data_IF_423368799786
#
_entry.id   IF_423368799786
#
_cell.length_a   1.000
_cell.length_b   1.000
_cell.length_c   1.000
_cell.angle_alpha   90.00
_cell.angle_beta   90.00
_cell.angle_gamma   90.00
#
_symmetry.space_group_name_H-M   'P 1'
#
loop_
_entity.id
_entity.type
_entity.pdbx_description
1 polymer ?
#
# COMPACT_ATOMS: atom_id res chain seq x y z
N UNK A 1 13.92 -2.14 -26.75
CA UNK A 1 13.40 -1.63 -25.66
C UNK A 1 12.87 -2.56 -24.25
N UNK A 2 13.52 -2.21 -23.20
CA UNK A 2 12.76 -2.78 -22.25
C UNK A 2 11.57 -2.80 -22.41
N UNK A 3 10.43 -3.30 -22.56
CA UNK A 3 8.80 -3.29 -21.98
C UNK A 3 9.09 -2.76 -20.62
N UNK A 4 8.76 -2.40 -20.04
CA UNK A 4 8.46 -2.22 -18.15
C UNK A 4 6.87 -2.81 -18.62
N UNK A 5 7.17 -3.82 -18.19
CA UNK A 5 5.40 -4.60 -17.41
C UNK A 5 5.33 -4.02 -16.14
N UNK A 6 4.59 -2.81 -16.02
CA UNK A 6 3.77 -1.67 -14.78
C UNK A 6 3.27 -3.57 -14.48
N UNK A 7 3.56 -3.65 -13.10
CA UNK A 7 2.64 -4.91 -11.84
C UNK A 7 1.92 -4.20 -10.85
N UNK A 8 0.80 -4.77 -10.52
CA UNK A 8 0.17 -4.78 -9.32
C UNK A 8 0.52 -4.43 -8.40
N UNK A 9 1.13 -3.77 -7.21
CA UNK A 9 1.96 -3.59 -6.62
C UNK A 9 1.37 -4.52 -5.30
N UNK A 10 0.01 -4.44 -5.22
CA UNK A 10 -0.47 -5.23 -4.15
C UNK A 10 -1.58 -6.20 -4.67
N UNK A 11 -1.10 -7.08 -5.79
CA UNK A 11 -1.84 -8.35 -5.79
C UNK A 11 -1.74 -9.28 -4.75
N UNK A 12 -2.87 -9.63 -4.94
CA UNK A 12 -3.57 -10.79 -3.98
C UNK A 12 -3.87 -10.13 -2.41
N UNK A 13 -3.28 -8.56 -1.95
CA UNK A 13 -3.69 -7.77 -1.28
C UNK A 13 -5.25 -7.27 -0.91
N UNK A 14 -5.78 -7.01 -2.38
CA UNK A 14 -6.37 -6.10 -2.80
C UNK A 14 -8.01 -6.76 -2.34
N UNK A 15 -9.38 -6.48 -1.43
CA UNK A 15 -10.33 -7.25 -1.38
C UNK A 15 -11.66 -6.18 -1.90
N UNK A 16 -13.08 -6.63 -1.78
CA UNK A 16 -14.07 -5.83 -2.29
C UNK A 16 -14.61 -5.39 -0.57
N UNK A 17 -15.50 -5.01 -0.56
CA UNK A 17 -16.39 -5.00 0.55
C UNK A 17 -17.26 -6.17 0.98
N UNK A 18 -17.28 -6.92 0.61
CA UNK A 18 -17.60 -8.46 0.68
C UNK A 18 -16.34 -9.13 1.01
N UNK A 19 -15.53 -8.88 1.21
CA UNK A 19 -14.53 -9.73 1.45
C UNK A 19 -13.98 -10.76 0.38
N UNK A 20 -14.05 -10.25 -0.76
CA UNK A 20 -13.74 -11.34 -1.79
C UNK A 20 -12.37 -10.28 -2.44
N UNK A 21 -11.53 -11.80 -2.72
CA UNK A 21 -10.40 -10.86 -3.37
C UNK A 21 -10.11 -10.65 -4.78
N UNK A 22 -10.03 -9.45 -4.95
CA UNK A 22 -9.43 -8.83 -6.36
C UNK A 22 -8.27 -9.10 -7.01
N UNK A 23 -8.57 -10.10 -7.89
CA UNK A 23 -8.04 -10.69 -8.49
C UNK A 23 -6.93 -9.59 -9.62
N UNK A 24 -5.73 -9.53 -9.83
CA UNK A 24 -4.86 -8.93 -10.35
C UNK A 24 -5.42 -9.58 -11.47
N UNK A 25 -4.98 -8.86 -12.73
CA UNK A 25 -5.40 -9.37 -14.59
C UNK A 25 -4.49 -8.74 -15.00
N UNK A 26 -4.30 -8.65 -16.60
CA UNK A 26 -3.83 -7.52 -17.33
C UNK A 26 -4.63 -7.62 -18.66
N UNK A 27 -5.27 -6.49 -19.20
CA UNK A 27 -5.76 -6.14 -19.93
C UNK A 27 -4.55 -5.10 -21.47
N UNK A 28 -4.23 -6.39 -22.22
CA UNK A 28 -3.51 -5.97 -23.15
C UNK A 28 -2.11 -5.79 -22.32
N UNK A 29 -1.28 -4.86 -22.04
CA UNK A 29 -0.01 -4.70 -21.04
C UNK A 29 -0.53 -3.15 -19.75
N UNK A 30 -1.61 -3.51 -19.68
CA UNK A 30 -2.13 -2.61 -18.36
C UNK A 30 -2.28 -3.45 -17.43
N UNK A 31 -2.04 -3.40 -15.96
CA UNK A 31 -2.15 -4.32 -14.50
C UNK A 31 -4.04 -3.65 -14.49
N UNK A 32 -4.82 -4.63 -13.80
CA UNK A 32 -5.99 -4.09 -13.42
C UNK A 32 -6.72 -5.40 -12.62
N UNK A 33 -7.14 -4.91 -11.09
CA UNK A 33 -7.64 -5.29 -10.11
C UNK A 33 -9.32 -6.03 -10.74
N UNK A 34 -9.68 -7.11 -10.93
CA UNK A 34 -10.90 -7.69 -11.31
C UNK A 34 -11.71 -7.84 -10.12
N UNK A 35 -12.49 -6.71 -10.06
CA UNK A 35 -13.43 -6.28 -8.18
C UNK A 35 -14.56 -7.26 -8.65
N UNK A 36 -14.74 -8.08 -7.85
CA UNK A 36 -16.86 -8.26 -8.19
C UNK A 36 -17.38 -7.54 -7.32
N UNK A 37 -18.30 -8.17 -7.95
CA UNK A 37 -19.63 -6.83 -8.01
C UNK A 37 -20.68 -7.51 -8.76
N UNK A 38 -21.45 -8.64 -7.41
CA UNK A 38 -22.43 -9.91 -7.72
C UNK A 38 -21.68 -10.73 -9.11
N UNK A 39 -22.58 -10.64 -9.90
CA UNK A 39 -22.21 -11.76 -11.17
C UNK A 39 -21.51 -10.99 -12.03
N UNK A 40 -20.95 -9.68 -11.70
CA UNK A 40 -19.99 -9.29 -12.63
C UNK A 40 -18.52 -9.04 -12.20
N UNK A 41 -17.43 -8.70 -13.18
CA UNK A 41 -16.17 -8.29 -12.89
C UNK A 41 -15.73 -7.35 -13.36
N UNK A 42 -15.62 -6.28 -12.51
CA UNK A 42 -15.24 -4.64 -13.00
C UNK A 42 -13.93 -4.58 -13.13
N UNK A 43 -13.33 -4.31 -14.28
CA UNK A 43 -11.81 -3.97 -13.83
C UNK A 43 -10.92 -2.69 -13.93
N UNK A 44 -10.65 -2.50 -12.86
CA UNK A 44 -10.41 -1.57 -12.45
C UNK A 44 -8.49 -0.57 -12.78
N UNK A 45 -7.84 0.09 -13.17
CA UNK A 45 -6.67 0.44 -13.50
C UNK A 45 -6.17 -0.42 -11.89
N UNK A 46 -4.96 -0.71 -12.31
CA UNK A 46 -4.15 -1.49 -10.22
C UNK A 46 -3.55 0.17 -10.37
N UNK A 47 -2.86 0.75 -11.24
CA UNK A 47 -2.55 2.29 -11.19
C UNK A 47 -3.34 3.08 -9.89
N UNK A 48 -4.70 3.40 -10.62
CA UNK A 48 -5.13 4.10 -9.67
C UNK A 48 -5.40 3.09 -8.10
N UNK A 49 -5.70 1.85 -7.86
CA UNK A 49 -6.24 1.78 -6.71
C UNK A 49 -4.75 1.93 -5.74
N UNK A 50 -3.53 1.05 -6.00
CA UNK A 50 -2.16 1.35 -5.75
C UNK A 50 -1.89 2.86 -5.58
N UNK A 51 -2.09 3.36 -5.94
CA UNK A 51 -1.69 4.99 -5.56
C UNK A 51 -2.44 5.53 -3.96
N UNK A 52 -4.18 4.80 -4.02
CA UNK A 52 -4.76 5.36 -3.07
C UNK A 52 -4.05 4.72 -1.98
N UNK A 53 -3.64 3.61 -2.05
CA UNK A 53 -3.11 2.52 -0.87
C UNK A 53 -1.87 3.47 -0.10
N UNK A 54 -1.24 3.94 -1.43
CA UNK A 54 -0.18 4.50 -1.07
C UNK A 54 -0.31 5.68 -0.06
N UNK A 55 -1.04 6.18 -0.72
CA UNK A 55 -1.81 7.86 -0.26
C UNK A 55 -2.50 7.93 1.10
N UNK A 56 -3.06 6.93 1.41
CA UNK A 56 -3.43 6.53 2.65
C UNK A 56 -2.53 5.99 3.83
N UNK A 57 -1.78 5.01 3.16
CA UNK A 57 -0.56 4.33 4.05
C UNK A 57 0.63 5.53 4.87
N UNK A 58 0.48 6.75 3.68
CA UNK A 58 1.51 8.17 3.95
C UNK A 58 1.00 8.71 4.90
N UNK A 59 -0.55 9.23 4.70
CA UNK A 59 -1.22 9.50 5.40
C UNK A 59 -1.29 9.39 7.25
N UNK A 60 -1.39 7.72 7.41
CA UNK A 60 -1.52 6.81 8.97
C UNK A 60 -0.17 7.30 9.33
N UNK A 61 0.72 6.97 8.40
CA UNK A 61 2.52 6.91 8.89
C UNK A 61 2.61 8.34 9.25
N UNK A 62 2.40 9.62 8.77
CA UNK A 62 2.38 10.99 8.98
C UNK A 62 1.57 11.18 10.16
N UNK A 63 0.73 10.94 10.35
CA UNK A 63 -0.44 10.92 11.80
C UNK A 63 -0.21 10.22 13.01
N UNK A 64 1.00 9.35 12.59
CA UNK A 64 1.77 8.70 13.75
C UNK A 64 3.60 9.33 13.69
N UNK A 65 4.07 9.81 12.88
CA UNK A 65 4.99 10.20 12.71
C UNK A 65 6.04 11.62 14.13
N UNK A 66 5.36 11.67 15.16
CA UNK A 66 5.74 12.37 16.07
C UNK A 66 5.99 10.79 17.10
N UNK A 67 4.91 10.16 17.35
CA UNK A 67 5.22 9.20 17.83
C UNK A 67 6.13 7.78 17.59
N UNK A 68 6.12 7.69 16.15
CA UNK A 68 7.15 6.91 15.89
C UNK A 68 8.46 7.55 15.92
N UNK A 69 8.87 8.60 15.85
CA UNK A 69 10.12 9.31 15.95
C UNK A 69 10.39 8.87 17.14
N UNK A 70 9.59 9.59 18.37
CA UNK A 70 10.04 9.28 19.54
C UNK A 70 10.56 7.68 20.14
N UNK A 71 9.69 6.75 19.33
CA UNK A 71 10.14 5.74 19.59
C UNK A 71 10.83 4.86 19.07
N UNK A 72 11.71 5.40 18.09
CA UNK A 72 12.42 5.49 17.47
C UNK A 72 13.63 5.81 17.94
N UNK A 73 13.47 7.19 18.61
CA UNK A 73 14.63 7.60 19.03
C UNK A 73 15.29 6.88 20.58
N UNK A 74 14.18 6.21 21.36
CA UNK A 74 14.12 5.88 22.56
C UNK A 74 15.19 4.36 22.21
N UNK A 75 14.25 3.63 21.44
CA UNK A 75 15.03 2.51 20.89
C UNK A 75 16.56 2.12 20.28
N UNK A 76 17.22 3.35 19.88
CA UNK A 76 18.78 3.21 19.09
C UNK A 76 19.26 4.55 19.66
N UNK A 77 19.73 4.08 20.70
CA UNK A 77 20.60 4.99 21.10
C UNK A 77 22.25 5.49 21.24
N UNK A 78 21.97 6.02 19.52
CA UNK A 78 22.72 6.80 19.01
C UNK A 78 21.75 7.78 17.88
N UNK A 79 21.93 8.93 18.31
CA UNK A 79 20.93 9.81 17.58
C UNK A 79 21.41 10.21 16.10
N UNK A 80 22.70 9.96 15.63
CA UNK A 80 23.35 10.15 14.73
C UNK A 80 23.62 9.61 13.11
N UNK A 81 22.72 8.79 13.04
CA UNK A 81 22.60 8.10 11.46
C UNK A 81 21.57 7.97 11.15
N UNK A 82 20.37 8.45 11.85
CA UNK A 82 18.66 8.67 11.06
C UNK A 82 18.08 10.17 11.74
N UNK A 83 18.50 11.13 11.15
CA UNK A 83 17.75 11.93 11.53
C UNK A 83 16.29 12.18 11.44
N UNK A 84 15.75 13.09 12.46
CA UNK A 84 13.54 13.16 12.06
C UNK A 84 13.41 13.53 10.76
N UNK A 85 14.46 14.59 10.37
CA UNK A 85 14.33 14.92 8.61
C UNK A 85 14.52 13.63 7.86
N UNK A 86 15.42 13.14 7.56
CA UNK A 86 15.88 11.69 7.11
C UNK A 86 14.19 11.31 7.07
N UNK A 87 13.97 11.04 7.92
CA UNK A 87 12.36 10.26 7.99
C UNK A 87 11.99 10.40 7.96
N UNK A 88 11.22 11.79 8.04
CA UNK A 88 10.15 12.87 7.59
C UNK A 88 9.98 12.72 5.92
N UNK A 89 11.42 12.95 5.71
CA UNK A 89 11.71 12.81 4.09
C UNK A 89 11.25 11.47 3.27
N UNK A 90 11.82 10.51 3.59
CA UNK A 90 11.10 9.54 3.36
C UNK A 90 10.05 8.74 3.31
N UNK A 91 9.06 9.27 4.66
CA UNK A 91 7.83 9.20 4.51
C UNK A 91 6.86 10.15 3.46
N UNK A 92 7.70 10.96 3.11
CA UNK A 92 7.22 12.36 2.26
C UNK A 92 6.96 11.73 0.94
N UNK A 93 8.11 11.49 0.71
CA UNK A 93 8.55 10.08 -0.90
C UNK A 93 8.34 8.73 -0.88
N UNK A 94 6.95 8.02 -0.20
CA UNK A 94 7.02 6.93 -0.26
C UNK A 94 6.21 6.35 -1.43
N UNK A 95 5.62 8.00 -2.02
CA UNK A 95 5.02 7.37 -3.62
C UNK A 95 5.82 6.96 -4.19
N UNK A 96 7.18 6.91 -4.24
CA UNK A 96 8.16 6.37 -5.01
C UNK A 96 8.33 4.61 -5.02
N UNK A 97 7.58 4.05 -4.54
CA UNK A 97 7.42 2.89 -4.59
C UNK A 97 6.52 2.51 -5.17
N UNK A 98 6.02 3.34 -6.36
CA UNK A 98 4.88 2.99 -7.31
C UNK A 98 6.16 2.97 -8.70
N UNK A 99 7.04 3.77 -8.53
CA UNK A 99 7.77 3.93 -9.70
C UNK A 99 8.44 2.34 -10.11
N UNK A 100 8.51 2.10 -11.51
CA UNK A 100 9.07 1.29 -11.97
C UNK A 100 10.85 0.53 -11.09
N UNK A 101 10.39 -0.39 -10.60
CA UNK A 101 12.17 -0.87 -10.00
C UNK A 101 12.57 -0.20 -8.81
N UNK A 102 11.56 0.83 -8.26
CA UNK A 102 11.94 1.32 -7.32
C UNK A 102 11.93 0.19 -5.50
N UNK A 103 11.23 -0.72 -5.74
CA UNK A 103 11.36 -1.59 -4.61
C UNK A 103 11.25 -3.00 -5.39
N UNK A 104 11.89 -3.99 -4.65
CA UNK A 104 11.40 -5.54 -5.04
C UNK A 104 10.02 -5.66 -4.73
N UNK A 105 8.88 -6.15 -5.59
CA UNK A 105 7.72 -5.71 -5.26
C UNK A 105 7.38 -6.97 -4.81
N UNK A 106 8.04 -8.36 -5.14
CA UNK A 106 7.36 -9.63 -3.90
C UNK A 106 8.38 -9.74 -2.89
N UNK A 107 9.11 -8.99 -2.68
CA UNK A 107 9.56 -8.89 -0.75
C UNK A 107 8.43 -7.80 -0.60
N UNK A 108 8.26 -6.81 -1.15
CA UNK A 108 6.87 -5.86 -0.56
C UNK A 108 5.73 -6.69 0.05
N UNK A 109 5.29 -7.33 -0.82
CA UNK A 109 4.10 -8.06 -0.76
C UNK A 109 4.35 -9.42 0.36
N UNK A 110 5.42 -9.75 0.60
CA UNK A 110 5.64 -10.64 1.51
C UNK A 110 5.32 -10.04 2.52
N UNK A 111 6.14 -8.80 2.74
CA UNK A 111 6.16 -8.40 4.04
C UNK A 111 4.67 -7.88 4.39
N UNK A 112 4.32 -7.45 3.24
CA UNK A 112 2.86 -6.90 4.32
C UNK A 112 1.87 -8.02 3.89
N UNK A 113 2.02 -9.20 3.40
CA UNK A 113 1.20 -10.57 3.66
C UNK A 113 1.42 -10.75 5.00
N UNK A 114 2.41 -10.92 4.99
CA UNK A 114 2.64 -11.34 6.69
C UNK A 114 2.13 -10.60 7.94
N UNK A 115 1.86 -9.19 7.80
CA UNK A 115 1.69 -8.48 8.63
C UNK A 115 0.14 -8.65 8.70
N UNK A 116 -0.81 -9.18 7.45
CA UNK A 116 -2.05 -9.72 7.00
C UNK A 116 -2.27 -8.16 6.96
N UNK A 117 -1.93 -7.09 6.12
CA UNK A 117 -2.50 -6.25 5.33
C UNK A 117 -3.56 -6.67 4.62
N UNK A 118 -4.41 -5.81 4.66
CA UNK A 118 -5.43 -6.07 3.71
C UNK A 118 -5.98 -4.01 2.63
N UNK A 119 -5.97 -4.10 1.58
CA UNK A 119 -6.94 -2.97 0.85
C UNK A 119 -8.01 -3.52 0.68
N UNK A 120 -9.65 -2.87 1.36
CA UNK A 120 -11.08 -2.61 0.62
C UNK A 120 -10.85 -1.99 -0.30
N UNK A 121 -11.60 -1.99 -0.95
CA UNK A 121 -11.98 -0.91 -2.30
C UNK A 121 -13.13 -1.24 -2.66
N UNK A 122 -14.41 -0.63 -2.82
CA UNK A 122 -15.38 -0.06 -3.89
C UNK A 122 -15.60 -1.16 -5.31
N UNK A 123 -16.55 -1.04 -5.87
CA UNK A 123 -16.57 -1.66 -7.15
C UNK A 123 -15.95 -0.32 -8.14
N UNK A 124 -15.52 0.64 -7.55
CA UNK A 124 -14.73 1.42 -8.36
C UNK A 124 -13.63 1.49 -8.37
N UNK A 125 -12.89 0.74 -7.17
CA UNK A 125 -11.45 0.57 -7.46
C UNK A 125 -11.18 1.80 -6.28
N UNK A 126 -12.12 3.00 -5.58
CA UNK A 126 -12.26 3.27 -4.34
C UNK A 126 -11.39 2.56 -3.06
N UNK A 127 -10.29 2.71 -2.47
CA UNK A 127 -10.08 2.40 -1.37
C UNK A 127 -11.01 3.37 -0.34
N UNK A 128 -11.72 2.07 0.64
CA UNK A 128 -12.73 2.29 1.31
C UNK A 128 -11.50 2.23 2.64
N UNK A 129 -11.19 0.90 3.09
CA UNK A 129 -10.47 0.98 4.22
C UNK A 129 -8.75 0.13 3.85
N UNK A 130 -8.01 0.77 4.86
CA UNK A 130 -6.72 -0.13 5.09
C UNK A 130 -6.99 -0.94 6.35
N UNK A 131 -6.81 -2.60 6.19
CA UNK A 131 -6.52 -3.12 7.55
C UNK A 131 -5.10 -3.37 7.81
N UNK A 132 -4.70 -2.97 8.73
CA UNK A 132 -3.56 -3.00 9.24
C UNK A 132 -3.35 -3.53 10.58
N UNK A 133 -3.31 -4.93 10.83
CA UNK A 133 -3.22 -5.49 12.01
C UNK A 133 -1.76 -5.20 13.09
N UNK A 134 -2.19 -4.60 14.19
CA UNK A 134 -1.56 -3.96 14.98
C UNK A 134 -1.69 -2.51 15.30
N UNK A 135 -2.34 -1.93 14.33
CA UNK A 135 -2.88 -0.56 14.01
C UNK A 135 -4.21 -0.88 14.31
N UNK A 136 -4.48 -1.01 15.46
CA UNK A 136 -5.86 -0.62 15.69
C UNK A 136 -6.18 0.48 15.80
N UNK A 137 -7.27 1.35 14.86
CA UNK A 137 -7.85 3.08 14.57
C UNK A 137 -8.64 2.87 16.24
N UNK A 138 -7.97 3.77 16.82
CA UNK A 138 -8.07 3.41 18.60
C UNK A 138 -9.58 4.72 18.70
N UNK A 139 -10.51 3.77 18.94
CA UNK A 139 -11.67 4.61 19.43
C UNK A 139 -11.18 5.67 19.83
N UNK A 140 -11.34 7.43 19.15
CA UNK A 140 -11.48 8.41 20.42
C UNK A 140 -12.76 8.77 21.11
#
# INVERSE_FOLDING_TARGET
>A
MSNIVRRALFADLVFNEDGQPAKAVYIGQVPHYSVPDGDFLRHVEAEHVDRQIVALMQERVLGMSDAITEGMIHMMGEENLFTRASVKHAIENMDRILEPGAVDVDELRTALWMTKFRAVVDVHGNVVLLEIPGWEDGEI
#
